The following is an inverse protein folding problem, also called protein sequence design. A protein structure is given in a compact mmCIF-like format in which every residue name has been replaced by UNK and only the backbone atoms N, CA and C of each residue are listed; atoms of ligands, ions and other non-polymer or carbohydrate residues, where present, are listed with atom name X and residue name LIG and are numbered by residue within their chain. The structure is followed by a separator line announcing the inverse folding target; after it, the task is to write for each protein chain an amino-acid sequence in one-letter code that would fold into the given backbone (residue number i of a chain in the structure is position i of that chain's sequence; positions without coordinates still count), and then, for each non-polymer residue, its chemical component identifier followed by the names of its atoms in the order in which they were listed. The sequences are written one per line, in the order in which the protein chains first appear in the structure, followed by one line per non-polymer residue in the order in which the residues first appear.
data_IF_476926508259
#
_entry.id   IF_476926508259
#
_cell.length_a   1.000
_cell.length_b   1.000
_cell.length_c   1.000
_cell.angle_alpha   90.00
_cell.angle_beta   90.00
_cell.angle_gamma   90.00
#
_symmetry.space_group_name_H-M   'P 1'
#
loop_
_entity.id
_entity.type
_entity.pdbx_description
1 polymer ?
#
# COMPACT_ATOMS: atom_id res chain seq x y z
N UNK A 1 -3.19 16.84 8.33
CA UNK A 1 -4.28 16.22 7.70
C UNK A 1 -5.12 17.21 6.88
N UNK A 2 -5.95 17.86 7.63
CA UNK A 2 -6.84 18.49 7.03
C UNK A 2 -5.98 19.89 6.08
N UNK A 3 -5.00 20.14 5.51
CA UNK A 3 -4.40 20.36 4.45
C UNK A 3 -3.79 19.89 3.77
N UNK A 4 -3.46 18.62 3.92
CA UNK A 4 -3.32 17.67 3.11
C UNK A 4 -4.36 17.31 2.58
N UNK A 5 -5.58 16.65 2.55
CA UNK A 5 -6.30 16.73 2.08
C UNK A 5 -7.29 17.67 1.27
N UNK A 6 -7.08 18.98 1.26
CA UNK A 6 -7.17 19.99 0.11
C UNK A 6 -6.13 19.69 -0.80
N UNK A 7 -4.76 19.86 -0.16
CA UNK A 7 -4.02 19.92 -1.61
C UNK A 7 -4.21 18.50 -2.46
N UNK A 8 -4.68 17.23 -1.79
CA UNK A 8 -5.28 16.24 -2.53
C UNK A 8 -6.81 16.80 -3.41
N UNK A 9 -7.32 17.33 -2.82
CA UNK A 9 -8.72 17.77 -3.58
C UNK A 9 -8.61 18.48 -4.93
N UNK A 10 -7.88 19.55 -4.49
CA UNK A 10 -7.21 20.44 -6.00
C UNK A 10 -6.63 19.80 -6.74
N UNK A 11 -6.11 18.75 -6.77
CA UNK A 11 -5.29 17.77 -7.59
C UNK A 11 -6.11 16.12 -8.41
N UNK A 12 -7.40 16.16 -7.84
CA UNK A 12 -8.13 15.44 -8.44
C UNK A 12 -8.03 15.44 -10.36
N UNK A 13 -8.25 16.56 -10.57
CA UNK A 13 -8.27 16.91 -12.29
C UNK A 13 -6.93 16.97 -12.72
N UNK A 14 -5.42 17.02 -11.71
CA UNK A 14 -4.32 17.36 -12.45
C UNK A 14 -3.89 15.80 -13.39
N UNK A 15 -3.84 16.13 -14.66
CA UNK A 15 -3.18 14.69 -15.43
C UNK A 15 -1.82 14.50 -15.08
N UNK A 16 -1.66 13.18 -15.01
CA UNK A 16 -0.28 13.12 -15.58
C UNK A 16 0.70 13.58 -16.70
N UNK A 17 1.94 14.34 -16.39
CA UNK A 17 2.65 14.31 -17.63
C UNK A 17 2.76 13.09 -18.92
N UNK A 18 2.51 11.99 -18.57
CA UNK A 18 2.73 11.02 -19.11
C UNK A 18 1.18 9.54 -19.01
N UNK A 19 1.29 8.80 -19.90
CA UNK A 19 0.28 7.85 -20.22
C UNK A 19 -1.17 8.20 -20.87
N UNK A 20 -2.12 7.19 -20.15
CA UNK A 20 -3.33 7.76 -20.68
C UNK A 20 -3.78 8.52 -19.75
N UNK A 21 -4.37 9.44 -19.95
CA UNK A 21 -5.37 10.35 -19.23
C UNK A 21 -6.57 9.46 -18.55
N UNK A 22 -6.53 9.10 -17.53
CA UNK A 22 -7.62 8.37 -17.06
C UNK A 22 -8.68 9.42 -15.85
N UNK A 23 -10.14 8.65 -15.94
CA UNK A 23 -10.91 9.38 -14.94
C UNK A 23 -11.45 9.11 -13.65
N UNK A 24 -10.58 9.36 -12.69
CA UNK A 24 -10.88 8.50 -11.57
C UNK A 24 -12.20 7.66 -11.07
N UNK A 25 -12.86 9.19 -11.18
CA UNK A 25 -14.81 8.73 -11.12
C UNK A 25 -15.33 7.62 -11.89
N UNK A 26 -14.33 6.87 -13.09
CA UNK A 26 -15.31 5.82 -13.63
C UNK A 26 -14.68 4.93 -12.56
N UNK A 27 -13.88 4.56 -11.75
CA UNK A 27 -13.34 3.66 -10.77
C UNK A 27 -14.13 3.65 -9.64
N UNK A 28 -15.22 1.91 -9.59
CA UNK A 28 -15.50 1.82 -8.25
C UNK A 28 -13.98 2.26 -6.85
N UNK A 29 -14.87 2.11 -5.21
CA UNK A 29 -14.30 2.37 -4.27
C UNK A 29 -14.76 1.09 -3.46
N UNK A 30 -14.24 -0.31 -3.43
CA UNK A 30 -14.96 -1.14 -2.82
C UNK A 30 -14.60 -1.14 -1.39
N UNK A 31 -15.95 -0.71 -0.35
CA UNK A 31 -16.43 0.05 0.74
C UNK A 31 -15.77 -1.29 2.17
N UNK A 32 -16.81 -2.85 1.11
CA UNK A 32 -16.96 -4.13 1.76
C UNK A 32 -15.70 -4.13 1.79
N UNK A 33 -15.25 -5.39 3.05
CA UNK A 33 -13.69 -6.37 2.46
C UNK A 33 -14.40 -7.29 1.75
N UNK A 34 -13.15 -7.54 1.28
CA UNK A 34 -13.07 -8.73 -0.24
C UNK A 34 -13.44 -10.09 0.58
N UNK A 35 -14.33 -10.80 -0.18
CA UNK A 35 -14.15 -12.00 0.87
C UNK A 35 -13.19 -12.81 0.29
N UNK A 36 -11.83 -13.09 1.35
CA UNK A 36 -10.79 -13.55 0.61
C UNK A 36 -10.18 -14.61 1.05
N UNK A 37 -10.69 -15.99 0.33
CA UNK A 37 -9.79 -17.39 0.88
C UNK A 37 -8.47 -17.35 0.99
N UNK A 38 -7.68 -17.01 1.68
CA UNK A 38 -5.98 -17.04 1.62
C UNK A 38 -5.75 -18.02 1.32
N UNK A 39 -6.57 -19.10 1.21
CA UNK A 39 -5.72 -20.31 0.57
C UNK A 39 -6.21 -20.62 -0.94
N UNK A 40 -6.88 -19.94 -1.44
CA UNK A 40 -7.37 -19.34 -2.66
C UNK A 40 -6.33 -18.57 -3.68
N UNK A 41 -5.25 -17.82 -2.35
CA UNK A 41 -4.07 -17.05 -3.10
C UNK A 41 -3.07 -17.93 -3.67
N UNK A 42 -2.94 -19.03 -2.90
CA UNK A 42 -2.02 -20.19 -3.76
C UNK A 42 -2.00 -20.28 -5.22
N UNK A 43 -3.72 -20.49 -5.51
CA UNK A 43 -3.86 -20.61 -7.32
C UNK A 43 -3.09 -19.30 -7.86
N UNK A 44 -2.68 -18.13 -7.30
CA UNK A 44 -2.63 -17.40 -8.01
C UNK A 44 -1.36 -17.05 -8.02
N UNK A 45 -0.22 -18.02 -7.27
CA UNK A 45 1.05 -18.14 -7.35
C UNK A 45 1.73 -17.33 -5.63
N UNK A 46 0.74 -16.82 -4.78
CA UNK A 46 0.87 -16.02 -3.55
C UNK A 46 1.02 -17.34 -2.18
N UNK A 47 2.15 -17.62 -2.25
CA UNK A 47 2.10 -18.52 -0.46
C UNK A 47 2.10 -17.46 0.29
N UNK A 48 0.56 -17.22 1.13
CA UNK A 48 0.66 -16.56 1.77
C UNK A 48 1.22 -16.43 3.22
N UNK A 49 1.77 -17.61 3.72
CA UNK A 49 2.45 -18.07 4.84
C UNK A 49 4.03 -17.45 4.96
N UNK A 50 4.21 -16.61 3.74
CA UNK A 50 5.47 -16.38 3.10
C UNK A 50 5.63 -15.07 3.30
N UNK A 51 4.14 -14.26 2.98
CA UNK A 51 3.94 -13.06 2.78
C UNK A 51 3.67 -12.44 3.89
N UNK A 52 4.21 -10.88 4.05
CA UNK A 52 4.86 -10.17 5.32
C UNK A 52 3.59 -9.48 5.57
N UNK A 53 2.72 -8.62 4.28
CA UNK A 53 1.83 -8.63 4.10
C UNK A 53 1.12 -8.51 2.78
N UNK A 54 -0.22 -8.54 3.16
CA UNK A 54 -0.78 -9.08 1.77
C UNK A 54 -2.30 -7.60 1.97
N UNK A 55 -2.28 -7.19 0.61
CA UNK A 55 -3.42 -6.08 0.50
C UNK A 55 -4.72 -6.51 -0.61
N UNK A 56 -5.71 -6.63 -0.14
CA UNK A 56 -6.84 -7.08 -1.18
C UNK A 56 -7.38 -6.11 -1.94
N UNK A 57 -7.72 -5.27 -2.91
CA UNK A 57 -8.58 -3.94 -3.15
C UNK A 57 -7.68 -2.68 -2.45
N UNK A 58 -8.76 -2.08 -1.26
CA UNK A 58 -8.02 -0.92 -0.23
C UNK A 58 -8.00 -1.52 0.85
N UNK A 59 -7.94 -3.09 0.93
CA UNK A 59 -8.10 -3.38 2.65
C UNK A 59 -6.94 -4.25 3.11
N UNK A 60 -5.74 -4.37 3.97
CA UNK A 60 -4.73 -5.62 4.14
C UNK A 60 -5.87 -6.84 4.72
N UNK A 61 -5.25 -7.87 4.28
CA UNK A 61 -5.99 -8.94 4.64
C UNK A 61 -5.07 -9.88 5.68
N UNK A 62 -3.77 -9.80 5.41
CA UNK A 62 -2.34 -10.50 6.23
C UNK A 62 -1.62 -9.53 6.63
N UNK A 63 -1.31 -9.38 7.47
CA UNK A 63 0.06 -8.92 8.19
C UNK A 63 0.84 -9.29 8.69
N UNK A 64 2.11 -9.65 9.15
CA UNK A 64 2.73 -10.12 10.02
C UNK A 64 3.98 -9.39 10.43
N UNK A 65 3.80 -9.00 12.20
CA UNK A 65 4.13 -8.10 12.92
C UNK A 65 5.53 -8.96 13.02
N UNK A 66 6.17 -10.26 12.95
CA UNK A 66 7.15 -10.52 13.42
C UNK A 66 8.12 -11.09 12.80
N UNK A 67 9.33 -10.09 12.41
CA UNK A 67 10.03 -10.21 11.27
C UNK A 67 11.15 -9.55 12.37
N UNK A 68 12.25 -10.16 12.50
CA UNK A 68 13.30 -9.49 14.03
C UNK A 68 13.95 -8.88 13.03
N UNK A 69 14.05 -7.35 13.30
CA UNK A 69 14.82 -6.30 12.85
C UNK A 69 13.75 -5.06 11.45
N UNK A 70 12.95 -6.03 11.62
CA UNK A 70 11.40 -5.30 10.60
C UNK A 70 10.51 -4.65 11.51
N UNK A 71 10.00 -3.76 11.50
CA UNK A 71 8.98 -3.32 11.94
C UNK A 71 7.72 -3.53 10.41
N UNK A 72 6.86 -4.96 10.89
CA UNK A 72 5.76 -4.59 9.40
C UNK A 72 4.50 -4.13 10.07
N UNK A 73 3.87 -2.98 9.24
CA UNK A 73 2.25 -2.64 9.67
C UNK A 73 1.79 -2.45 8.89
N UNK A 74 0.99 -1.37 8.96
CA UNK A 74 -0.30 -0.40 7.82
C UNK A 74 -0.01 0.67 8.02
N UNK A 75 -0.19 1.39 7.04
CA UNK A 75 0.19 2.47 7.11
C UNK A 75 -1.02 3.41 7.76
N UNK A 76 -1.91 3.07 8.38
CA UNK A 76 -2.85 3.48 9.65
C UNK A 76 -2.14 3.08 10.60
N UNK A 77 -1.54 2.43 10.77
CA UNK A 77 -1.10 1.51 12.18
C UNK A 77 -0.45 2.88 12.08
N UNK A 78 0.89 2.74 11.87
CA UNK A 78 2.03 4.15 11.79
C UNK A 78 1.86 4.89 11.37
N UNK A 79 0.78 5.57 11.14
CA UNK A 79 0.31 6.57 11.57
C UNK A 79 -0.24 7.16 12.49
N UNK A 80 -1.00 5.78 13.11
CA UNK A 80 -1.63 6.44 14.79
C UNK A 80 -0.49 5.94 15.54
N UNK A 81 0.31 5.57 15.52
CA UNK A 81 1.80 5.03 16.07
C UNK A 81 2.70 6.29 15.91
N UNK A 82 2.26 7.68 15.25
CA UNK A 82 3.42 8.11 14.89
C UNK A 82 4.69 7.86 14.35
N UNK A 83 5.02 6.80 13.97
CA UNK A 83 5.81 6.26 13.26
C UNK A 83 6.49 7.11 12.04
N UNK A 84 5.93 6.96 11.29
CA UNK A 84 6.09 7.88 9.50
C UNK A 84 5.54 9.19 9.32
N UNK A 85 5.07 10.17 10.48
CA UNK A 85 4.40 11.15 10.23
C UNK A 85 5.81 12.36 9.38
N UNK A 86 6.47 12.61 9.87
CA UNK A 86 7.78 13.18 8.95
C UNK A 86 8.39 12.29 7.32
N UNK A 87 8.03 11.12 7.26
CA UNK A 87 7.63 10.49 5.79
C UNK A 87 6.78 10.84 4.92
N UNK A 88 5.49 10.61 5.34
CA UNK A 88 4.44 10.34 5.04
C UNK A 88 3.95 12.03 3.71
N UNK A 89 3.97 11.74 3.11
CA UNK A 89 3.72 12.63 1.38
C UNK A 89 5.18 13.11 1.26
N UNK A 90 5.83 13.06 1.87
CA UNK A 90 7.55 13.93 2.40
C UNK A 90 8.24 13.98 0.81
N UNK A 91 8.50 12.92 0.85
CA UNK A 91 9.06 12.11 -0.63
C UNK A 91 8.27 12.56 -2.42
N UNK A 92 6.99 11.63 -2.38
CA UNK A 92 6.30 12.18 -3.10
C UNK A 92 5.23 13.15 -2.81
N UNK A 93 4.89 13.97 -3.58
CA UNK A 93 4.49 14.71 -3.26
C UNK A 93 2.66 14.19 -3.61
N UNK A 94 1.69 14.68 -2.44
CA UNK A 94 0.32 14.18 -2.73
C UNK A 94 -0.73 15.37 -3.95
N UNK A 95 0.16 16.45 -4.31
CA UNK A 95 -0.53 17.10 -5.29
C UNK A 95 0.48 16.84 -6.74
N UNK A 96 1.23 15.94 -6.83
CA UNK A 96 1.77 15.72 -8.16
C UNK A 96 0.84 15.54 -9.23
N UNK A 97 -0.27 14.55 -9.29
CA UNK A 97 -1.25 14.52 -10.15
C UNK A 97 -2.39 13.81 -9.24
N UNK A 98 -3.47 13.59 -10.58
CA UNK A 98 -4.53 13.09 -9.87
C UNK A 98 -4.57 11.74 -9.29
N UNK A 99 -3.27 10.97 -9.43
CA UNK A 99 -2.86 9.20 -9.14
C UNK A 99 -2.69 9.29 -7.42
N UNK A 100 -1.49 10.66 -7.13
CA UNK A 100 -1.20 10.97 -6.10
C UNK A 100 -2.52 11.43 -5.20
N UNK A 101 -2.94 12.35 -5.10
CA UNK A 101 -4.35 12.80 -4.84
C UNK A 101 -5.37 11.44 -4.25
N UNK A 102 -5.79 10.49 -5.03
CA UNK A 102 -6.28 9.64 -5.29
C UNK A 102 -5.79 8.44 -4.08
N UNK A 103 -4.20 8.14 -4.35
CA UNK A 103 -3.75 6.92 -3.02
C UNK A 103 -4.29 7.80 -1.72
N UNK A 104 -4.29 9.13 -1.39
CA UNK A 104 -4.80 9.85 -0.18
C UNK A 104 -6.24 10.15 0.11
N UNK A 105 -6.59 10.44 -0.79
CA UNK A 105 -8.79 10.54 -0.67
C UNK A 105 -9.74 9.00 -0.40
N UNK A 106 -8.73 8.02 -1.40
CA UNK A 106 -9.52 6.97 -1.55
C UNK A 106 -8.87 5.51 -1.43
N UNK A 107 -7.41 5.39 -0.82
CA UNK A 107 -6.62 4.71 -0.63
C UNK A 107 -6.65 4.28 0.84
N UNK A 108 -7.53 4.92 1.80
CA UNK A 108 -7.94 5.02 2.94
C UNK A 108 -6.65 5.10 3.98
N UNK A 109 -5.61 5.16 3.74
CA UNK A 109 -4.61 5.13 4.42
C UNK A 109 -4.24 3.80 4.88
N UNK A 110 -4.26 2.82 3.46
CA UNK A 110 -4.04 1.56 3.68
C UNK A 110 -2.92 1.43 2.48
N UNK A 111 -1.92 0.60 2.38
CA UNK A 111 -0.64 0.46 2.85
C UNK A 111 0.00 -0.47 3.30
N UNK A 112 1.26 -0.83 2.98
CA UNK A 112 2.58 -1.56 4.00
C UNK A 112 3.20 -0.19 4.43
N UNK A 113 3.81 -0.03 5.91
CA UNK A 113 5.10 0.14 6.15
C UNK A 113 5.83 -0.49 6.86
N UNK A 114 7.19 -0.70 5.94
CA UNK A 114 8.44 -1.49 6.65
C UNK A 114 9.20 -0.79 7.05
N UNK A 115 9.81 -1.03 8.63
CA UNK A 115 11.10 -0.33 9.16
C UNK A 115 11.85 -1.20 9.64
N UNK A 116 12.81 -1.15 8.87
CA UNK A 116 14.31 -2.23 8.54
C UNK A 116 15.29 -1.13 10.28
N UNK A 117 15.26 -1.63 11.43
CA UNK A 117 15.64 -1.08 12.44
C UNK A 117 17.18 -0.76 12.75
N UNK A 118 18.04 0.21 13.52
CA UNK A 118 19.28 0.36 12.98
C UNK A 118 20.11 -0.47 13.56
N UNK A 119 21.22 -0.45 12.27
CA UNK A 119 22.35 -1.65 12.61
C UNK A 119 21.98 -3.10 12.09
N UNK A 120 20.54 -3.36 12.05
CA UNK A 120 19.90 -4.38 11.58
C UNK A 120 20.12 -4.97 10.04
N UNK A 121 21.00 -6.50 9.85
CA UNK A 121 20.53 -7.00 8.76
C UNK A 121 19.45 -7.85 8.47
N UNK A 122 18.47 -7.95 7.53
CA UNK A 122 17.37 -8.46 7.69
C UNK A 122 17.74 -9.51 6.25
N UNK A 123 17.94 -10.96 7.30
CA UNK A 123 18.54 -11.97 6.10
C UNK A 123 17.46 -12.04 5.16
N UNK A 124 16.04 -12.06 5.82
CA UNK A 124 14.87 -13.19 4.72
C UNK A 124 14.45 -11.54 3.81
N UNK A 125 13.97 -11.81 2.75
CA UNK A 125 13.36 -10.37 2.13
C UNK A 125 12.19 -10.73 2.69
N UNK A 126 11.69 -9.11 3.27
CA UNK A 126 9.90 -8.66 3.39
C UNK A 126 8.88 -9.27 1.94
N UNK A 127 8.23 -9.55 2.15
CA UNK A 127 7.34 -10.11 0.61
C UNK A 127 5.83 -9.53 0.67
N UNK A 128 5.81 -8.38 0.27
CA UNK A 128 4.35 -7.82 0.24
C UNK A 128 3.58 -8.42 -0.90
N UNK A 129 2.42 -8.30 -0.87
CA UNK A 129 1.50 -8.40 -2.13
C UNK A 129 0.46 -7.51 -1.96
N UNK A 130 -0.04 -7.18 -3.16
CA UNK A 130 -0.89 -6.19 -3.67
C UNK A 130 -1.83 -6.60 -4.95
N UNK A 131 -2.88 -7.22 -4.36
CA UNK A 131 -4.51 -7.91 -5.31
C UNK A 131 -5.28 -7.12 -5.31
N UNK A 132 -5.67 -6.61 -6.83
CA UNK A 132 -6.55 -6.35 -7.04
C UNK A 132 -7.77 -6.95 -7.76
N UNK A 133 -8.99 -7.43 -6.66
CA UNK A 133 -9.99 -8.25 -6.82
C UNK A 133 -11.06 -8.02 -7.37
N UNK A 134 -11.62 -6.92 -7.11
CA UNK A 134 -13.29 -6.40 -8.02
C UNK A 134 -12.70 -5.59 -8.93
N UNK A 135 -13.54 -5.77 -10.03
CA UNK A 135 -13.73 -5.66 -11.48
C UNK A 135 -13.96 -4.37 -11.45
N UNK A 136 -13.22 -3.57 -12.36
CA UNK A 136 -13.36 -2.10 -12.42
C UNK A 136 -12.90 -1.08 -11.32
N UNK A 137 -12.85 -1.66 -10.21
CA UNK A 137 -11.69 -1.09 -8.99
C UNK A 137 -10.88 -0.39 -9.05
N UNK A 138 -10.32 0.72 -8.25
CA UNK A 138 -9.23 1.35 -8.28
C UNK A 138 -8.79 0.89 -6.54
N UNK A 139 -7.41 0.22 -6.41
CA UNK A 139 -6.73 0.39 -5.81
C UNK A 139 -5.89 0.72 -5.32
N UNK A 140 -5.34 1.99 -4.38
CA UNK A 140 -4.56 3.06 -4.78
C UNK A 140 -3.72 3.03 -3.45
N UNK A 141 -2.25 2.14 -2.78
CA UNK A 141 -2.03 1.69 -1.50
C UNK A 141 -0.94 3.01 -1.38
N UNK A 142 -0.58 3.09 -0.33
CA UNK A 142 0.46 4.14 0.13
C UNK A 142 1.35 3.68 0.94
N UNK A 143 2.20 2.87 0.45
CA UNK A 143 3.36 2.38 1.02
C UNK A 143 4.53 3.37 1.44
N UNK A 144 5.03 2.93 2.64
CA UNK A 144 6.66 3.71 3.25
C UNK A 144 7.67 2.55 3.80
N UNK A 145 8.65 2.74 2.95
CA UNK A 145 9.70 2.11 3.49
C UNK A 145 11.09 2.77 4.02
N UNK A 146 11.19 2.56 5.71
CA UNK A 146 12.30 3.25 6.28
C UNK A 146 13.30 2.03 6.28
N UNK A 147 14.80 2.60 5.99
CA UNK A 147 15.62 1.93 6.52
C UNK A 147 16.61 2.53 7.17
N UNK A 148 16.81 2.39 8.58
CA UNK A 148 17.51 2.75 9.67
C UNK A 148 18.75 2.83 9.12
N UNK A 149 20.14 4.07 10.04
CA UNK A 149 21.43 4.11 10.10
C UNK A 149 22.07 2.66 10.05
N UNK A 150 22.86 2.08 8.93
CA UNK A 150 23.57 0.85 9.00
C UNK A 150 22.50 -0.51 8.99
N UNK A 151 21.19 -0.26 8.40
CA UNK A 151 20.35 -1.27 7.93
C UNK A 151 20.92 -1.72 6.73
N UNK A 152 19.91 -3.02 6.90
CA UNK A 152 19.90 -3.77 5.59
C UNK A 152 18.35 -4.19 4.93
N UNK A 153 17.77 -4.31 4.11
CA UNK A 153 16.30 -4.48 3.92
C UNK A 153 16.03 -4.94 2.62
N UNK A 154 15.55 -6.13 2.48
CA UNK A 154 15.32 -6.40 0.60
C UNK A 154 14.15 -6.51 1.25
N UNK A 155 13.35 -5.67 -0.38
CA UNK A 155 11.89 -5.85 -0.40
C UNK A 155 11.39 -6.54 -1.75
N UNK A 156 10.79 -7.55 -1.25
CA UNK A 156 9.50 -8.09 -2.56
C UNK A 156 8.43 -7.59 -3.00
N UNK A 157 7.67 -7.07 -3.93
CA UNK A 157 6.46 -6.71 -3.94
C UNK A 157 5.92 -7.40 -5.14
N UNK A 158 4.60 -8.18 -4.97
CA UNK A 158 4.05 -8.30 -6.08
C UNK A 158 2.83 -8.38 -6.54
N UNK A 159 2.31 -7.64 -7.52
CA UNK A 159 0.71 -7.21 -7.70
C UNK A 159 0.36 -7.83 -8.73
N UNK A 160 -1.22 -8.11 -8.50
CA UNK A 160 -1.61 -8.99 -9.28
C UNK A 160 -3.25 -8.87 -9.21
N UNK A 161 -3.70 -9.28 -10.48
CA UNK A 161 -5.71 -8.93 -10.29
C UNK A 161 -6.19 -10.13 -10.34
N UNK A 162 -7.52 -10.14 -9.80
CA UNK A 162 -7.81 -11.33 -9.96
C UNK A 162 -9.21 -11.36 -10.91
N UNK A 163 -9.30 -12.68 -11.72
CA UNK A 163 -10.35 -12.18 -13.13
C UNK A 163 -11.96 -12.61 -12.75
N UNK A 164 -11.87 -13.28 -11.16
CA UNK A 164 -13.19 -13.79 -10.90
C UNK A 164 -12.78 -13.47 -9.23
N UNK A 165 -13.88 -12.72 -8.41
CA UNK A 165 -13.66 -12.47 -7.00
C UNK A 165 -13.23 -13.94 -6.32
N UNK A 166 -12.38 -13.90 -5.41
CA UNK A 166 -12.27 -15.43 -4.75
C UNK A 166 -13.25 -15.65 -3.70
#
# INVERSE_FOLDING_TARGET
MLELRRLAEDALNKPSPYGMDLRIEDFLRPKAEPPVDLGALSSLGIEPERASYIQVDNKPVEVRPEIPGVKVLTLSQALEEDLVRDYFWNVVKIDTDKYTAAAELFGGHEGYVFIAERGRKVERPVLSCLLLSTPGSIQAPHNIVVVEEGAELHVITGCLTSIEAP
#
